data_IF_166730056668
#
_entry.id   IF_166730056668
#
_cell.length_a   1.000
_cell.length_b   1.000
_cell.length_c   1.000
_cell.angle_alpha   90.00
_cell.angle_beta   90.00
_cell.angle_gamma   90.00
#
_symmetry.space_group_name_H-M   'P 1'
#
loop_
_entity.id
_entity.type
_entity.pdbx_description
1 polymer ?
#
# COMPACT_ATOMS: atom_id res chain seq x y z
N UNK A 1 -15.81 -7.21 2.16
CA UNK A 1 -14.02 -6.63 1.77
C UNK A 1 -13.46 -7.48 1.07
N UNK A 2 -13.09 -6.81 -0.04
CA UNK A 2 -12.12 -7.39 -0.79
C UNK A 2 -10.51 -7.28 -0.79
N UNK A 3 -9.57 -8.22 -0.25
CA UNK A 3 -8.28 -7.99 -0.67
C UNK A 3 -7.72 -7.59 -2.27
N UNK A 4 -7.07 -6.25 -1.57
CA UNK A 4 -6.51 -5.53 -2.98
C UNK A 4 -4.92 -5.67 -2.64
N UNK A 5 -4.62 -5.84 -3.60
CA UNK A 5 -3.08 -5.51 -4.12
C UNK A 5 -2.27 -4.41 -3.98
N UNK A 6 -1.60 -4.11 -3.10
CA UNK A 6 -0.78 -2.83 -3.25
C UNK A 6 0.20 -2.94 -3.37
N UNK A 7 0.76 -2.04 -4.34
CA UNK A 7 2.67 -2.06 -4.34
C UNK A 7 2.97 -0.54 -3.38
N UNK A 8 3.86 -0.84 -2.76
CA UNK A 8 4.77 0.08 -1.87
C UNK A 8 6.33 0.51 -3.06
N UNK A 9 6.68 1.62 -2.62
CA UNK A 9 7.73 1.37 -2.81
C UNK A 9 8.68 2.48 -1.78
N UNK A 10 9.97 1.79 -1.37
CA UNK A 10 10.40 2.51 -0.06
C UNK A 10 11.33 3.82 -0.91
N UNK A 11 11.04 4.99 0.21
CA UNK A 11 11.05 6.24 -0.05
C UNK A 11 12.64 6.73 -0.02
N UNK A 12 13.46 5.87 0.62
CA UNK A 12 14.60 5.60 1.01
C UNK A 12 15.49 4.68 -0.05
N UNK A 13 15.24 3.15 -0.06
CA UNK A 13 16.07 2.03 -0.31
C UNK A 13 15.53 1.83 -2.19
N UNK A 14 14.37 2.80 -2.44
CA UNK A 14 13.33 2.26 -3.51
C UNK A 14 13.07 1.14 -3.27
N UNK A 15 13.61 0.47 -2.68
CA UNK A 15 12.94 -1.15 -2.91
C UNK A 15 11.12 -1.43 -2.70
N UNK A 16 10.69 -2.21 -4.00
CA UNK A 16 9.65 -2.65 -4.06
C UNK A 16 8.75 -3.41 -2.93
N UNK A 17 7.64 -3.18 -2.38
CA UNK A 17 7.06 -3.93 -1.08
C UNK A 17 5.50 -4.74 -1.57
N UNK A 18 5.17 -5.49 -1.99
CA UNK A 18 3.93 -5.52 -2.63
C UNK A 18 2.98 -5.90 -1.16
N UNK A 19 1.75 -5.74 -1.02
CA UNK A 19 1.03 -5.83 0.86
C UNK A 19 -0.08 -5.80 -0.27
N UNK A 20 -1.01 -6.81 0.42
CA UNK A 20 -2.35 -7.04 0.82
C UNK A 20 -3.07 -6.74 1.53
N UNK A 21 -3.99 -5.65 1.73
CA UNK A 21 -4.61 -4.69 2.14
C UNK A 21 -6.14 -5.47 1.89
N UNK A 22 -6.95 -5.58 2.41
CA UNK A 22 -8.44 -5.55 2.88
C UNK A 22 -9.53 -4.41 2.97
N UNK A 23 -10.04 -3.60 1.84
CA UNK A 23 -10.61 -3.00 2.30
C UNK A 23 -11.91 -3.21 1.42
N UNK A 24 -12.88 -2.22 1.29
CA UNK A 24 -14.18 -1.82 0.27
C UNK A 24 -13.96 -1.85 -1.13
N UNK A 25 -12.76 -0.40 -1.12
CA UNK A 25 -12.52 -0.51 -2.81
C UNK A 25 -10.77 0.08 -2.82
N UNK A 26 -10.30 -0.72 -4.18
CA UNK A 26 -8.82 0.00 -4.15
C UNK A 26 -8.42 1.08 -3.48
N UNK A 27 -9.17 2.55 -3.69
CA UNK A 27 -8.59 3.50 -3.08
C UNK A 27 -8.59 3.38 -1.27
N UNK A 28 -9.84 3.24 -1.11
CA UNK A 28 -9.30 2.85 0.92
C UNK A 28 -8.34 2.04 1.03
N UNK A 29 -7.98 0.81 -0.19
CA UNK A 29 -6.94 0.22 0.31
C UNK A 29 -5.24 0.74 0.03
N UNK A 30 -5.42 2.01 -1.10
CA UNK A 30 -4.19 2.30 -0.60
C UNK A 30 -3.98 3.68 0.21
N UNK A 31 -5.31 4.28 0.98
CA UNK A 31 -5.15 5.26 1.84
C UNK A 31 -4.33 4.23 3.00
N UNK A 32 -5.18 3.40 3.35
CA UNK A 32 -4.75 2.24 4.74
C UNK A 32 -3.29 1.90 4.42
N UNK A 33 -2.87 1.21 3.53
CA UNK A 33 -1.34 1.49 2.85
C UNK A 33 -0.54 2.41 2.97
N UNK A 34 -1.25 3.70 2.54
CA UNK A 34 -0.29 4.65 3.22
C UNK A 34 0.01 5.35 4.42
N UNK A 35 -1.48 4.91 5.29
CA UNK A 35 -1.26 4.57 6.93
C UNK A 35 -0.37 3.79 7.97
N UNK A 36 -0.38 2.69 7.35
CA UNK A 36 0.36 1.86 7.91
C UNK A 36 1.58 1.72 7.52
N UNK A 37 2.15 2.22 6.36
CA UNK A 37 3.55 2.56 5.75
C UNK A 37 3.84 3.76 5.20
N UNK A 38 3.96 4.49 6.16
CA UNK A 38 4.22 6.12 5.62
C UNK A 38 5.82 6.40 5.33
N UNK A 39 6.77 5.22 5.23
CA UNK A 39 8.28 4.96 5.46
C UNK A 39 7.52 5.16 3.14
N UNK A 40 7.31 4.59 3.05
CA UNK A 40 6.71 3.82 1.82
C UNK A 40 6.36 4.90 0.54
N UNK A 41 5.90 4.91 -0.29
CA UNK A 41 5.04 5.60 -1.27
C UNK A 41 3.83 4.56 -1.86
N UNK A 42 2.95 4.96 -1.93
CA UNK A 42 2.07 3.80 -2.87
C UNK A 42 2.42 4.15 -4.63
N UNK A 43 2.43 3.45 -5.11
CA UNK A 43 2.92 2.60 -6.72
C UNK A 43 1.54 2.43 -7.55
#
# INVERSE_FOLDING_TARGET
>A
MARFQVTLRDRQTNEKKVVWIEAKNSQEAKQIAMRDYPAYRVQ
#
